data_IF_107500097700
#
_entry.id   IF_107500097700
#
_cell.length_a   1.000
_cell.length_b   1.000
_cell.length_c   1.000
_cell.angle_alpha   90.00
_cell.angle_beta   90.00
_cell.angle_gamma   90.00
#
_symmetry.space_group_name_H-M   'P 1'
#
loop_
_entity.id
_entity.type
_entity.pdbx_description
1 polymer ?
#
# COMPACT_ATOMS: atom_id res chain seq x y z
N UNK A 1 -7.70 16.46 -17.95
CA UNK A 1 -6.09 15.30 -17.26
C UNK A 1 -7.09 14.28 -17.05
N UNK A 2 -6.61 12.84 -17.44
CA UNK A 2 -6.61 11.63 -17.21
C UNK A 2 -7.17 11.34 -15.84
N UNK A 3 -6.72 11.66 -15.07
CA UNK A 3 -6.79 11.61 -13.39
C UNK A 3 -7.19 12.95 -12.64
N UNK A 4 -7.56 12.53 -11.60
CA UNK A 4 -8.80 13.10 -10.31
C UNK A 4 -7.08 14.11 -9.66
N UNK A 5 -7.57 15.03 -9.60
CA UNK A 5 -6.35 15.97 -8.41
C UNK A 5 -5.93 15.34 -7.25
N UNK A 6 -7.08 14.39 -6.54
CA UNK A 6 -6.54 14.03 -5.76
C UNK A 6 -5.53 12.28 -5.72
N UNK A 7 -5.93 11.76 -7.19
CA UNK A 7 -4.99 10.72 -6.92
C UNK A 7 -3.58 10.71 -7.65
N UNK A 8 -3.63 12.08 -8.33
CA UNK A 8 -1.95 12.77 -8.68
C UNK A 8 -1.53 13.33 -7.25
N UNK A 9 -2.31 13.75 -6.84
CA UNK A 9 -1.47 14.11 -5.36
C UNK A 9 -0.63 12.95 -4.37
N UNK A 10 -1.78 11.99 -4.34
CA UNK A 10 -1.37 10.93 -3.44
C UNK A 10 -0.41 10.14 -3.79
N UNK A 11 0.17 10.15 -5.49
CA UNK A 11 1.00 9.52 -6.33
C UNK A 11 2.21 10.29 -6.08
N UNK A 12 2.34 11.33 -6.53
CA UNK A 12 3.32 12.59 -6.48
C UNK A 12 3.84 12.82 -4.64
N UNK A 13 2.97 12.95 -3.81
CA UNK A 13 3.38 12.83 -2.26
C UNK A 13 2.71 11.55 -1.63
N UNK A 14 3.17 10.24 -1.85
CA UNK A 14 2.97 9.25 -1.10
C UNK A 14 2.98 8.89 0.18
N UNK A 15 2.11 8.86 0.82
CA UNK A 15 2.29 8.54 2.71
C UNK A 15 1.80 6.97 3.34
N UNK A 16 2.84 7.20 4.08
CA UNK A 16 2.65 6.39 4.97
C UNK A 16 3.58 4.61 3.86
N UNK A 17 4.52 5.27 2.51
CA UNK A 17 5.54 4.15 2.23
C UNK A 17 6.27 3.60 3.26
N UNK A 18 6.67 2.58 3.42
CA UNK A 18 7.51 1.64 4.51
C UNK A 18 7.22 0.25 4.29
N UNK A 19 7.82 -0.14 5.63
CA UNK A 19 7.13 -1.97 6.19
C UNK A 19 7.34 -2.07 7.63
N UNK A 20 6.47 -2.14 7.70
CA UNK A 20 6.80 -3.00 9.24
C UNK A 20 7.24 -3.96 9.83
N UNK A 21 7.51 -4.30 11.22
CA UNK A 21 8.43 -5.52 11.65
C UNK A 21 7.17 -6.92 11.58
N UNK A 22 7.39 -7.35 10.24
CA UNK A 22 6.69 -9.20 10.12
C UNK A 22 6.70 -9.54 11.48
N UNK A 23 7.73 -10.00 12.10
CA UNK A 23 7.79 -10.73 13.62
C UNK A 23 6.78 -9.70 14.49
N UNK A 24 6.75 -8.91 14.73
CA UNK A 24 5.73 -8.40 15.62
C UNK A 24 4.96 -8.79 15.91
N UNK A 25 4.31 -8.86 16.82
CA UNK A 25 2.73 -9.38 17.29
C UNK A 25 1.30 -8.90 17.23
N UNK A 26 2.03 -7.57 17.16
CA UNK A 26 1.34 -6.86 16.91
C UNK A 26 1.09 -6.06 15.84
N UNK A 27 1.65 -6.13 14.89
CA UNK A 27 1.93 -6.26 13.29
C UNK A 27 1.03 -7.34 12.73
N UNK A 28 -0.53 -6.62 11.87
CA UNK A 28 -0.89 -7.62 10.82
C UNK A 28 -0.83 -7.29 9.50
N UNK A 29 0.15 -8.08 8.75
CA UNK A 29 0.61 -8.30 7.24
C UNK A 29 -0.56 -8.98 6.44
N UNK A 30 -1.56 -7.89 5.44
CA UNK A 30 -1.89 -8.79 4.08
C UNK A 30 -1.13 -8.35 2.93
N UNK A 31 -1.03 -9.12 2.24
CA UNK A 31 -0.46 -9.06 0.52
C UNK A 31 -1.47 -9.56 -0.52
N UNK A 32 -1.85 -9.29 -1.45
CA UNK A 32 -3.02 -9.38 -2.46
C UNK A 32 -2.18 -9.00 -3.39
N UNK A 33 -2.78 -10.01 -4.72
CA UNK A 33 -2.06 -9.54 -5.81
C UNK A 33 -3.17 -9.53 -6.50
N UNK A 34 -3.47 -9.34 -8.20
CA UNK A 34 -4.02 -10.16 -9.23
C UNK A 34 -2.84 -10.03 -10.36
N UNK A 35 -2.06 -11.51 -10.65
CA UNK A 35 -0.95 -11.34 -11.68
C UNK A 35 -1.80 -11.00 -12.70
N UNK A 36 -2.50 -11.46 -13.02
CA UNK A 36 -2.98 -11.12 -14.41
C UNK A 36 -3.43 -9.59 -15.27
N UNK A 37 -3.40 -8.88 -13.96
CA UNK A 37 -3.56 -7.26 -14.39
C UNK A 37 -2.18 -6.39 -14.00
N UNK A 38 -1.01 -7.65 -13.31
CA UNK A 38 0.00 -6.67 -12.86
C UNK A 38 -0.34 -6.17 -11.75
N UNK A 39 -0.90 -6.15 -10.90
CA UNK A 39 -0.87 -5.71 -9.58
C UNK A 39 -0.78 -5.98 -8.35
N UNK A 40 0.07 -6.12 -7.64
CA UNK A 40 0.50 -6.32 -6.02
C UNK A 40 0.13 -5.37 -5.07
N UNK A 41 -0.47 -5.83 -3.87
CA UNK A 41 -1.08 -4.59 -3.42
C UNK A 41 -0.43 -5.33 -1.88
N UNK A 42 0.42 -4.36 -1.04
CA UNK A 42 0.79 -5.03 -0.17
C UNK A 42 0.32 -4.21 1.72
N UNK A 43 -0.33 -4.22 2.57
CA UNK A 43 -0.80 -3.53 3.13
C UNK A 43 -0.32 -3.84 4.94
N UNK A 44 -0.10 -3.04 5.46
CA UNK A 44 0.44 -3.47 7.16
C UNK A 44 -0.41 -2.88 8.25
N UNK A 45 -0.44 -3.29 9.00
CA UNK A 45 -1.38 -2.15 10.13
C UNK A 45 -0.99 -2.94 11.36
N UNK A 46 -0.58 -1.67 12.50
CA UNK A 46 -0.02 -2.19 13.47
C UNK A 46 -0.73 -1.89 14.99
N UNK A 47 -1.58 -2.41 15.50
CA UNK A 47 -2.70 -2.63 16.98
C UNK A 47 -1.75 -2.52 18.19
#
# INVERSE_FOLDING_TARGET
MAYGEKVLDHYENPRNVGVLDKDAKNVGTGMVGAPACGDVMRLQIQI
#
